data_IF_899610942319
#
_entry.id   IF_899610942319
#
_cell.length_a   1.000
_cell.length_b   1.000
_cell.length_c   1.000
_cell.angle_alpha   90.00
_cell.angle_beta   90.00
_cell.angle_gamma   90.00
#
_symmetry.space_group_name_H-M   'P 1'
#
loop_
_entity.id
_entity.type
_entity.pdbx_description
1 polymer ?
#
# COMPACT_ATOMS: atom_id res chain seq x y z
N UNK A 1 -20.04 5.03 -8.22
CA UNK A 1 -19.81 4.40 -6.30
C UNK A 1 -18.32 4.71 -5.81
N UNK A 2 -18.75 5.86 -4.96
CA UNK A 2 -17.72 6.16 -4.36
C UNK A 2 -16.83 5.49 -3.13
N UNK A 3 -16.19 5.04 -2.85
CA UNK A 3 -15.27 4.48 -1.62
C UNK A 3 -13.92 5.07 -1.12
N UNK A 4 -13.57 5.32 0.30
CA UNK A 4 -12.54 5.40 1.26
C UNK A 4 -11.83 4.05 1.46
N UNK A 5 -10.70 4.31 1.91
CA UNK A 5 -10.11 3.33 2.85
C UNK A 5 -10.01 4.62 4.28
N UNK A 6 -9.96 5.80 4.14
CA UNK A 6 -9.29 6.25 5.31
C UNK A 6 -9.34 5.86 6.48
N UNK A 7 -10.31 5.35 7.14
CA UNK A 7 -10.76 5.13 8.52
C UNK A 7 -10.67 3.49 8.77
N UNK A 8 -10.67 2.38 7.80
CA UNK A 8 -10.29 0.84 7.47
C UNK A 8 -8.97 0.98 7.79
N UNK A 9 -8.22 1.31 6.49
CA UNK A 9 -6.94 0.18 6.61
C UNK A 9 -5.69 2.14 6.87
N UNK A 10 -5.62 1.96 8.34
CA UNK A 10 -5.10 2.93 9.11
C UNK A 10 -3.91 2.76 9.18
N UNK A 11 -2.64 3.33 8.83
CA UNK A 11 -1.28 2.98 9.36
C UNK A 11 -1.06 2.85 11.09
N UNK A 12 -0.52 2.36 11.65
CA UNK A 12 0.56 2.63 13.25
C UNK A 12 1.53 2.81 12.77
N UNK A 13 1.34 4.32 13.67
CA UNK A 13 2.60 5.18 13.25
C UNK A 13 3.62 4.41 14.44
N UNK A 14 4.74 4.64 15.20
CA UNK A 14 5.72 4.17 15.76
C UNK A 14 6.29 6.02 16.33
N UNK A 15 5.96 6.80 15.34
CA UNK A 15 6.57 8.04 15.64
C UNK A 15 6.00 9.18 14.53
N UNK A 16 6.79 10.01 13.97
CA UNK A 16 6.62 11.14 12.62
C UNK A 16 6.34 9.86 11.46
N UNK A 17 6.27 8.68 11.64
CA UNK A 17 5.86 7.99 10.38
C UNK A 17 4.79 8.18 10.28
N UNK A 18 4.26 8.02 8.97
CA UNK A 18 2.73 7.33 8.32
C UNK A 18 2.20 6.46 7.27
N UNK A 19 3.13 6.08 6.80
CA UNK A 19 3.02 4.99 5.55
C UNK A 19 4.39 4.55 5.14
N UNK A 20 4.67 3.88 4.00
CA UNK A 20 3.47 3.19 3.01
C UNK A 20 2.43 2.23 3.68
N UNK A 21 1.60 2.16 3.65
CA UNK A 21 0.56 0.88 4.62
C UNK A 21 0.99 -0.17 4.03
N UNK A 22 1.36 -1.32 5.07
CA UNK A 22 1.79 -2.35 4.86
C UNK A 22 1.15 -3.67 3.74
N UNK A 23 1.69 -4.73 3.66
CA UNK A 23 1.42 -5.50 2.62
C UNK A 23 -0.35 -6.37 2.58
N UNK A 24 -0.68 -6.60 3.57
CA UNK A 24 -2.02 -6.39 4.57
C UNK A 24 -3.01 -5.93 4.16
N UNK A 25 -2.70 -4.24 4.47
CA UNK A 25 -3.60 -3.29 4.03
C UNK A 25 -3.56 -3.22 2.18
N UNK A 26 -2.50 -3.57 1.84
CA UNK A 26 -2.28 -3.33 0.22
C UNK A 26 -3.33 -5.03 -0.44
N UNK A 27 -3.30 -5.95 0.19
CA UNK A 27 -4.19 -7.24 -0.32
C UNK A 27 -5.52 -6.58 0.13
N UNK A 28 -6.19 -6.25 1.09
CA UNK A 28 -7.26 -5.85 2.08
C UNK A 28 -8.02 -4.82 0.54
N UNK A 29 -7.27 -4.21 0.73
CA UNK A 29 -7.42 -3.00 -0.75
C UNK A 29 -7.50 -3.57 -2.17
N UNK A 30 -6.77 -4.11 -2.50
CA UNK A 30 -6.60 -4.85 -3.74
C UNK A 30 -8.10 -5.78 -3.94
N UNK A 31 -8.28 -6.90 -2.67
CA UNK A 31 -9.49 -7.68 -2.54
C UNK A 31 -10.59 -6.87 -2.92
N UNK A 32 -10.98 -5.75 -2.20
CA UNK A 32 -11.98 -4.69 -2.24
C UNK A 32 -11.77 -3.91 -3.75
N UNK A 33 -11.22 -3.44 -4.22
CA UNK A 33 -11.21 -3.09 -5.13
C UNK A 33 -11.92 -4.12 -6.27
N UNK A 34 -11.35 -5.33 -6.38
CA UNK A 34 -11.36 -6.38 -7.48
C UNK A 34 -13.04 -6.80 -6.81
N UNK A 35 -13.04 -6.51 -6.02
CA UNK A 35 -14.60 -7.23 -5.62
C UNK A 35 -15.90 -6.28 -5.94
N UNK A 36 -15.47 -4.70 -5.95
CA UNK A 36 -16.29 -4.19 -6.21
C UNK A 36 -16.29 -4.02 -7.94
N UNK A 37 -14.86 -3.80 -8.49
CA UNK A 37 -14.94 -4.09 -10.09
C UNK A 37 -15.93 -5.25 -10.48
N UNK A 38 -15.84 -6.41 -9.65
CA UNK A 38 -17.18 -7.31 -10.39
C UNK A 38 -18.67 -7.64 -9.73
N UNK A 39 -19.03 -6.28 -8.81
CA UNK A 39 -19.94 -6.20 -8.32
C UNK A 39 -21.26 -5.99 -9.51
N UNK A 40 -22.34 -6.81 -9.64
CA UNK A 40 -22.78 -6.72 -10.85
C UNK A 40 -23.88 -5.33 -10.78
N UNK A 41 -24.22 -5.05 -9.60
CA UNK A 41 -25.06 -3.44 -9.17
C UNK A 41 -23.79 -2.38 -9.49
N UNK A 42 -22.71 -2.54 -9.60
CA UNK A 42 -21.50 -1.54 -10.03
C UNK A 42 -21.09 -1.76 -11.22
N UNK A 43 -21.25 -2.33 -12.28
CA UNK A 43 -21.18 -3.13 -13.55
C UNK A 43 -21.78 -1.92 -14.70
N UNK A 44 -22.84 -0.92 -14.48
CA UNK A 44 -22.71 0.47 -15.03
C UNK A 44 -21.81 1.68 -14.68
N UNK A 45 -21.56 1.75 -13.24
CA UNK A 45 -21.06 2.74 -12.65
C UNK A 45 -19.78 2.95 -12.35
N UNK A 46 -19.11 3.96 -12.84
CA UNK A 46 -17.73 4.49 -12.84
C UNK A 46 -17.79 4.17 -11.13
N UNK A 47 -16.30 3.49 -10.60
CA UNK A 47 -15.64 3.34 -9.30
C UNK A 47 -15.22 4.50 -8.81
N UNK A 48 -14.99 5.58 -7.92
CA UNK A 48 -14.09 6.86 -7.72
C UNK A 48 -13.57 6.39 -6.30
N UNK A 49 -12.44 6.19 -6.16
CA UNK A 49 -11.69 5.99 -4.89
C UNK A 49 -11.38 7.24 -4.89
N UNK A 50 -11.61 7.76 -3.23
CA UNK A 50 -11.14 9.18 -2.91
C UNK A 50 -10.66 9.16 -1.39
N UNK A 51 -9.79 9.81 -1.40
CA UNK A 51 -9.42 10.22 0.30
C UNK A 51 -9.70 11.69 0.44
N UNK A 52 -9.63 11.90 2.49
CA UNK A 52 -9.96 13.22 2.39
C UNK A 52 -8.40 14.24 2.36
N UNK A 53 -8.64 15.98 2.70
CA UNK A 53 -7.21 16.30 2.55
C UNK A 53 -6.07 16.39 3.33
N UNK A 54 -6.20 15.54 4.29
CA UNK A 54 -4.86 15.12 4.97
C UNK A 54 -3.79 14.24 4.27
N UNK A 55 -3.06 14.93 3.60
CA UNK A 55 -1.97 15.18 3.07
C UNK A 55 -1.04 13.72 3.02
N UNK A 56 -0.72 13.39 4.68
CA UNK A 56 -0.44 11.45 4.73
C UNK A 56 -1.79 10.68 4.23
N UNK A 57 -2.80 10.82 4.43
CA UNK A 57 -4.12 9.94 3.71
C UNK A 57 -3.89 9.92 2.19
N UNK A 58 -3.68 11.24 1.88
CA UNK A 58 -3.61 11.14 0.50
C UNK A 58 -2.49 10.56 0.17
N UNK A 59 -1.20 10.41 0.41
CA UNK A 59 0.09 9.54 0.25
C UNK A 59 -0.18 8.28 0.18
N UNK A 60 -1.02 7.48 1.25
CA UNK A 60 -0.74 6.22 1.54
C UNK A 60 -2.22 5.86 0.20
N UNK A 61 -3.26 6.51 -0.08
CA UNK A 61 -4.10 5.99 -1.04
C UNK A 61 -3.70 5.90 -2.25
N UNK A 62 -2.93 7.22 -2.74
CA UNK A 62 -1.99 7.10 -3.76
C UNK A 62 -1.03 6.05 -4.15
N UNK A 63 -0.63 5.78 -3.25
CA UNK A 63 0.44 4.58 -2.86
C UNK A 63 -0.76 3.11 -3.08
N UNK A 64 -1.78 2.62 -2.58
CA UNK A 64 -2.68 1.91 -2.83
C UNK A 64 -3.25 1.36 -4.18
N UNK A 65 -3.85 2.82 -4.77
CA UNK A 65 -4.21 2.99 -6.06
C UNK A 65 -3.49 2.75 -7.33
N UNK A 66 -1.69 3.16 -7.16
CA UNK A 66 -0.93 3.00 -7.92
C UNK A 66 0.15 1.72 -7.44
N UNK A 67 0.13 1.26 -6.69
CA UNK A 67 0.39 -0.57 -6.53
C UNK A 67 -0.48 -1.58 -7.34
N UNK A 68 -1.98 -1.13 -6.14
CA UNK A 68 -3.14 -2.08 -7.77
C UNK A 68 -2.88 -1.78 -9.03
N UNK A 69 -2.06 -0.73 -9.82
CA UNK A 69 -1.76 -0.29 -11.02
C UNK A 69 -0.98 -1.23 -11.56
N UNK A 70 0.16 -1.48 -10.89
CA UNK A 70 1.57 -1.86 -11.39
C UNK A 70 0.69 -3.64 -11.08
N UNK A 71 0.44 -3.88 -9.87
CA UNK A 71 0.20 -5.40 -9.65
C UNK A 71 -1.04 -6.14 -10.39
N UNK A 72 -1.94 -5.29 -10.44
CA UNK A 72 -3.12 -5.82 -11.30
C UNK A 72 -3.89 -5.02 -12.89
N UNK A 73 -3.22 -4.09 -12.73
CA UNK A 73 -3.19 -3.38 -14.99
C UNK A 73 -1.71 -3.84 -15.23
N UNK A 74 -1.16 -3.97 -14.90
CA UNK A 74 0.65 -4.47 -15.39
C UNK A 74 1.26 -3.19 -15.85
N UNK A 75 0.88 -1.86 -15.42
CA UNK A 75 1.51 -0.76 -15.50
C UNK A 75 2.82 -0.69 -14.87
N UNK A 76 3.95 -0.09 -15.78
CA UNK A 76 5.21 0.49 -15.48
C UNK A 76 5.13 1.25 -14.20
N UNK A 77 6.10 1.01 -12.95
CA UNK A 77 6.06 1.82 -11.86
C UNK A 77 5.82 3.63 -12.49
N UNK A 78 6.68 4.07 -13.02
CA UNK A 78 6.50 5.09 -13.54
C UNK A 78 5.29 5.55 -15.04
N UNK A 79 4.92 4.71 -14.67
CA UNK A 79 3.20 5.02 -15.89
C UNK A 79 2.29 5.27 -14.71
N UNK A 80 2.24 4.37 -13.57
CA UNK A 80 1.23 4.15 -12.30
C UNK A 80 1.79 5.68 -11.87
N UNK A 81 2.57 5.97 -11.46
CA UNK A 81 3.05 7.33 -10.81
C UNK A 81 2.54 8.64 -11.68
N UNK A 82 2.81 8.46 -13.07
CA UNK A 82 2.30 9.80 -13.71
C UNK A 82 0.92 9.56 -13.76
N UNK A 83 0.49 8.52 -13.75
CA UNK A 83 -1.14 8.64 -13.63
C UNK A 83 -1.75 9.60 -12.48
N UNK A 84 -0.88 9.25 -11.30
CA UNK A 84 -1.01 9.71 -9.99
C UNK A 84 -0.84 11.83 -9.74
N UNK A 85 0.08 11.89 -10.89
CA UNK A 85 0.81 13.37 -10.79
C UNK A 85 -0.68 14.15 -11.78
N UNK A 86 -1.22 13.51 -12.46
CA UNK A 86 -1.82 13.88 -13.61
C UNK A 86 -3.23 14.85 -13.01
N UNK A 87 -3.22 16.23 -13.72
CA UNK A 87 -3.95 17.30 -13.24
C UNK A 87 -3.23 17.91 -12.30
N UNK A 88 -4.41 18.92 -11.69
CA UNK A 88 -3.96 19.58 -10.93
C UNK A 88 -3.56 19.76 -8.98
N UNK A 89 -3.31 18.41 -9.07
CA UNK A 89 -3.21 18.18 -7.54
C UNK A 89 -2.42 18.31 -6.89
N UNK A 90 -2.03 18.85 -5.77
CA UNK A 90 -0.86 18.93 -5.00
C UNK A 90 0.12 17.87 -4.64
N UNK A 91 1.34 18.10 -4.77
CA UNK A 91 2.47 17.14 -4.16
C UNK A 91 1.77 16.03 -3.14
N UNK A 92 2.08 14.75 -3.45
CA UNK A 92 2.10 13.83 -2.67
C UNK A 92 3.33 14.18 -0.92
N UNK A 93 2.94 14.04 -0.57
CA UNK A 93 4.20 14.05 1.16
C UNK A 93 5.05 12.87 0.88
N UNK A 94 6.30 12.74 0.73
CA UNK A 94 7.27 11.61 0.88
C UNK A 94 6.89 11.00 2.14
N UNK A 95 7.14 9.93 2.39
CA UNK A 95 7.29 8.86 3.10
C UNK A 95 8.55 9.09 4.05
N UNK A 96 8.25 8.92 5.23
CA UNK A 96 9.68 9.15 6.31
C UNK A 96 9.89 8.06 7.08
N UNK A 97 11.44 7.74 7.57
CA UNK A 97 11.25 6.92 8.57
C UNK A 97 10.79 7.14 9.79
N UNK A 98 11.06 6.36 10.94
CA UNK A 98 10.37 6.20 12.22
C UNK A 98 11.16 6.33 13.30
N UNK A 99 12.16 7.22 13.00
CA UNK A 99 13.34 7.26 13.77
C UNK A 99 12.40 8.67 14.74
N UNK A 100 13.36 9.23 15.83
CA UNK A 100 13.01 10.66 16.46
C UNK A 100 13.55 11.30 15.73
N UNK A 101 13.43 12.63 15.91
CA UNK A 101 13.83 14.00 15.34
C UNK A 101 13.54 13.97 13.41
N UNK A 102 14.24 14.73 13.17
CA UNK A 102 14.29 15.08 11.94
C UNK A 102 14.52 13.95 10.63
N UNK A 103 13.44 13.38 9.73
CA UNK A 103 13.56 13.14 8.93
C UNK A 103 14.71 13.41 8.12
N UNK A 104 16.07 12.55 7.55
CA UNK A 104 17.22 12.87 6.91
C UNK A 104 16.90 12.46 5.37
N UNK A 105 15.71 10.97 5.18
CA UNK A 105 15.82 10.35 4.11
C UNK A 105 14.53 10.12 3.62
N UNK A 106 13.73 9.80 2.48
CA UNK A 106 12.32 10.42 2.40
C UNK A 106 12.22 9.34 1.06
N UNK A 107 11.58 8.52 1.09
CA UNK A 107 10.71 7.54 -0.29
C UNK A 107 9.56 8.15 -0.50
N UNK A 108 9.56 8.54 -2.12
CA UNK A 108 8.62 8.79 -2.90
C UNK A 108 7.65 8.07 -3.08
N UNK A 109 6.51 7.65 -3.65
CA UNK A 109 5.65 6.60 -4.22
C UNK A 109 6.49 6.19 -5.21
N UNK A 110 6.96 6.56 -5.94
CA UNK A 110 7.76 5.97 -7.29
C UNK A 110 8.42 4.99 -6.61
N UNK A 111 9.33 5.38 -5.45
CA UNK A 111 10.00 4.77 -4.76
C UNK A 111 9.37 3.54 -4.49
N UNK A 112 8.48 3.44 -3.56
CA UNK A 112 7.77 2.60 -3.51
C UNK A 112 7.22 1.80 -4.14
N UNK A 113 6.92 2.50 -5.55
CA UNK A 113 6.19 1.43 -6.31
C UNK A 113 6.91 0.80 -7.41
N UNK A 114 8.35 0.94 -6.91
CA UNK A 114 9.74 0.02 -8.02
C UNK A 114 9.93 -0.91 -7.16
N UNK A 115 9.68 -0.80 -5.33
CA UNK A 115 10.23 -2.03 -4.80
C UNK A 115 8.83 -2.75 -4.89
N UNK A 116 7.63 -2.30 -5.00
CA UNK A 116 6.65 -3.52 -5.54
C UNK A 116 6.63 -4.25 -6.64
N UNK A 117 7.01 -3.65 -7.66
CA UNK A 117 7.53 -4.07 -9.23
C UNK A 117 8.61 -5.21 -9.12
N UNK A 118 9.92 -4.91 -8.40
CA UNK A 118 10.63 -5.45 -8.18
C UNK A 118 10.57 -7.13 -7.45
N UNK A 119 9.29 -6.51 -6.11
CA UNK A 119 9.65 -7.74 -5.35
C UNK A 119 8.48 -8.75 -6.35
N UNK A 120 8.02 -8.38 -7.43
CA UNK A 120 6.82 -9.53 -8.04
C UNK A 120 7.87 -9.77 -9.27
N UNK A 121 8.94 -8.90 -9.66
CA UNK A 121 9.86 -9.61 -10.68
C UNK A 121 10.46 -10.97 -10.10
N UNK A 122 10.71 -10.88 -8.96
CA UNK A 122 11.60 -11.70 -8.01
C UNK A 122 11.05 -13.07 -7.14
N UNK A 123 9.61 -12.99 -7.06
CA UNK A 123 9.08 -13.78 -6.68
C UNK A 123 8.76 -13.66 -5.19
N UNK A 124 9.03 -12.31 -4.82
CA UNK A 124 9.37 -11.88 -3.00
C UNK A 124 7.46 -11.87 -2.26
N UNK A 125 6.39 -11.66 -3.33
CA UNK A 125 5.39 -11.59 -2.97
C UNK A 125 4.74 -12.01 -4.17
N UNK A 126 3.55 -13.02 -3.73
CA UNK A 126 2.36 -13.23 -4.99
C UNK A 126 1.07 -13.25 -4.15
N UNK A 127 0.00 -11.99 -4.38
CA UNK A 127 -1.08 -11.75 -4.37
C UNK A 127 -2.15 -13.17 -4.12
N UNK A 128 -1.70 -14.23 -4.95
CA UNK A 128 -2.89 -15.35 -5.20
C UNK A 128 -2.50 -16.51 -3.77
N UNK A 129 -1.01 -16.25 -3.32
CA UNK A 129 -0.90 -17.45 -2.11
C UNK A 129 -0.57 -16.66 -0.65
N UNK A 130 -1.10 -15.25 -0.99
CA UNK A 130 -0.39 -14.15 0.12
C UNK A 130 -1.56 -14.68 1.26
N UNK A 131 -1.12 -15.47 2.28
CA UNK A 131 -2.04 -15.54 3.62
C UNK A 131 -2.10 -14.24 4.62
N UNK A 132 -3.06 -13.07 4.37
CA UNK A 132 -2.93 -11.99 4.93
C UNK A 132 -3.56 -12.81 6.82
N UNK A 133 -4.75 -13.70 6.85
CA UNK A 133 -4.78 -13.92 8.31
C UNK A 133 -3.15 -14.43 9.39
N UNK A 134 -2.76 -15.34 8.24
CA UNK A 134 -1.17 -15.29 9.06
C UNK A 134 -0.09 -14.33 9.12
N UNK A 135 -0.11 -13.48 8.02
CA UNK A 135 0.82 -11.95 8.19
C UNK A 135 -0.12 -11.74 9.73
N UNK A 136 -1.36 -11.14 9.58
CA UNK A 136 -1.75 -10.19 10.50
C UNK A 136 -1.60 -11.27 12.01
N UNK A 137 -1.85 -11.74 12.02
CA UNK A 137 -1.62 -12.82 13.20
C UNK A 137 -0.05 -12.34 13.65
N UNK A 138 0.93 -13.22 13.22
CA UNK A 138 2.50 -12.46 13.47
C UNK A 138 2.79 -11.65 13.98
N UNK A 139 2.76 -10.46 12.80
CA UNK A 139 3.07 -8.92 13.43
C UNK A 139 2.85 -8.47 14.57
N UNK A 140 1.55 -9.16 15.26
CA UNK A 140 1.30 -8.73 16.55
C UNK A 140 2.53 -8.86 17.75
N UNK A 141 2.25 -7.90 18.54
CA UNK A 141 3.91 -8.07 19.48
C UNK A 141 3.22 -9.60 20.50
N UNK A 142 2.41 -10.15 20.90
CA UNK A 142 1.76 -11.32 21.63
C UNK A 142 1.99 -12.35 20.85
N UNK A 143 2.13 -12.28 19.62
CA UNK A 143 2.15 -13.20 18.82
C UNK A 143 3.65 -13.76 17.69
N UNK A 144 4.86 -12.78 18.51
CA UNK A 144 6.13 -12.76 17.87
C UNK A 144 6.78 -11.50 17.72
N UNK A 145 5.88 -11.03 16.98
CA UNK A 145 6.57 -9.94 16.22
C UNK A 145 7.17 -9.72 15.02
N UNK A 146 6.88 -10.31 14.15
CA UNK A 146 7.20 -10.96 13.03
C UNK A 146 7.05 -10.71 11.73
N UNK A 147 7.70 -10.51 10.42
CA UNK A 147 7.17 -10.57 9.16
C UNK A 147 8.30 -11.46 8.03
N UNK A 148 7.37 -12.07 7.45
CA UNK A 148 8.39 -12.40 6.09
C UNK A 148 8.51 -11.45 5.13
N UNK A 149 10.00 -11.16 4.94
CA UNK A 149 10.69 -10.28 4.18
C UNK A 149 10.70 -10.81 2.91
N UNK A 150 11.44 -12.01 3.05
CA UNK A 150 11.30 -12.95 1.29
C UNK A 150 10.95 -14.25 2.08
N UNK A 151 9.90 -14.97 1.42
CA UNK A 151 9.02 -16.18 2.18
C UNK A 151 10.37 -16.93 2.09
N UNK A 152 10.47 -17.86 3.13
CA UNK A 152 11.41 -19.04 3.30
C UNK A 152 12.64 -19.16 3.61
N UNK A 153 13.11 -17.59 3.81
CA UNK A 153 14.33 -16.91 3.10
C UNK A 153 14.71 -15.84 4.00
N UNK A 154 14.24 -15.00 4.33
CA UNK A 154 14.03 -14.01 5.26
C UNK A 154 12.96 -13.57 6.39
N UNK A 155 13.83 -13.88 7.71
CA UNK A 155 12.20 -13.44 8.84
C UNK A 155 12.83 -11.99 9.67
N UNK A 156 11.86 -10.83 9.42
CA UNK A 156 12.71 -10.16 10.16
C UNK A 156 11.57 -10.30 11.54
N UNK A 157 12.31 -10.47 12.69
CA UNK A 157 11.14 -10.31 13.96
C UNK A 157 11.82 -9.51 15.28
N UNK A 158 11.27 -9.02 16.16
CA UNK A 158 12.33 -8.36 17.62
C UNK A 158 12.52 -9.46 18.44
N UNK A 159 13.30 -8.76 18.98
CA UNK A 159 14.83 -9.40 19.85
C UNK A 159 14.33 -9.81 21.36
#
# INVERSE_FOLDING_TARGET
HYFCTDEELVYENFYGDFGPLNLAMLYRYCCKLNKKLKYFSLSRKKIVYYTSFDQRKRANAAFLIGAYAVIYLKKTPEEAYRMLLAGSNPPYLPFRDASFGNCTYNLTILDCLQGINKALQHGFFDFKTFDVDEYEHYERVENGDFNWIIPGKFLAFSG
#
